data_IF_943783569754
#
_entry.id   IF_943783569754
#
_cell.length_a   1.000
_cell.length_b   1.000
_cell.length_c   1.000
_cell.angle_alpha   90.00
_cell.angle_beta   90.00
_cell.angle_gamma   90.00
#
_symmetry.space_group_name_H-M   'P 1'
#
loop_
_entity.id
_entity.type
_entity.pdbx_description
1 polymer ?
#
# COMPACT_ATOMS: atom_id res chain seq x y z
N UNK A 1 27.39 -11.88 12.50
CA UNK A 1 26.25 -11.06 12.84
C UNK A 1 25.43 -12.18 14.16
N UNK A 2 24.69 -11.51 14.72
CA UNK A 2 24.12 -12.90 15.52
C UNK A 2 22.59 -12.81 15.53
N UNK A 3 21.78 -13.83 15.31
CA UNK A 3 20.69 -14.15 14.99
C UNK A 3 20.28 -12.98 15.67
N UNK A 4 20.40 -12.99 17.12
CA UNK A 4 19.78 -11.85 17.72
C UNK A 4 19.85 -10.56 17.29
N UNK A 5 21.25 -10.17 16.79
CA UNK A 5 21.32 -9.07 16.58
C UNK A 5 20.63 -8.32 15.01
N UNK A 6 20.55 -9.66 14.43
CA UNK A 6 19.78 -9.09 12.91
C UNK A 6 18.17 -9.35 13.20
N UNK A 7 17.15 -10.31 13.72
CA UNK A 7 16.02 -9.96 14.40
C UNK A 7 15.68 -8.64 14.73
N UNK A 8 16.95 -8.31 15.81
CA UNK A 8 16.39 -6.34 16.47
C UNK A 8 16.15 -5.86 15.50
N UNK A 9 17.51 -5.72 14.42
CA UNK A 9 17.02 -4.75 13.40
C UNK A 9 15.67 -4.85 12.62
N UNK A 10 15.57 -6.03 11.92
CA UNK A 10 14.62 -6.28 11.26
C UNK A 10 13.13 -6.17 11.66
N UNK A 11 13.38 -6.26 12.95
CA UNK A 11 12.09 -5.61 13.58
C UNK A 11 11.54 -4.27 13.85
N UNK A 12 12.70 -3.32 13.89
CA UNK A 12 13.00 -1.73 13.91
C UNK A 12 12.61 -1.46 12.28
N UNK A 13 13.38 -1.61 11.49
CA UNK A 13 12.50 -1.75 9.72
C UNK A 13 11.57 -1.95 9.75
N UNK A 14 11.02 -3.37 9.77
CA UNK A 14 9.63 -3.61 10.08
C UNK A 14 8.48 -2.60 10.35
N UNK A 15 8.97 -2.03 11.81
CA UNK A 15 7.94 -1.05 12.08
C UNK A 15 7.88 0.24 11.56
N UNK A 16 9.32 0.46 11.22
CA UNK A 16 9.68 1.76 10.89
C UNK A 16 8.47 2.00 9.13
N UNK A 17 8.74 0.71 8.58
CA UNK A 17 8.33 1.09 7.08
C UNK A 17 6.67 0.92 7.48
N UNK A 18 5.77 -0.11 8.46
CA UNK A 18 4.77 -0.13 8.43
C UNK A 18 4.39 1.64 8.82
N UNK A 19 5.05 1.76 10.13
CA UNK A 19 4.07 3.49 10.58
C UNK A 19 4.09 4.45 9.28
N UNK A 20 5.79 4.38 8.89
CA UNK A 20 5.59 5.54 7.27
C UNK A 20 4.64 5.04 6.30
N UNK A 21 4.46 3.97 5.70
CA UNK A 21 3.23 3.37 4.47
C UNK A 21 1.74 3.79 5.33
N UNK A 22 1.86 3.66 6.55
CA UNK A 22 0.38 3.81 6.92
C UNK A 22 0.25 6.11 6.70
N UNK A 23 0.84 6.38 7.21
CA UNK A 23 1.16 7.64 7.25
C UNK A 23 1.17 8.59 5.77
N UNK A 24 1.79 8.06 5.09
CA UNK A 24 2.00 7.82 3.67
C UNK A 24 0.06 7.69 2.91
N UNK A 25 -0.41 6.76 3.44
CA UNK A 25 -1.34 6.23 2.62
C UNK A 25 -2.16 7.22 3.10
N UNK A 26 -2.45 7.37 4.53
CA UNK A 26 -3.36 8.58 5.09
C UNK A 26 -3.08 9.63 4.27
N UNK A 27 -2.20 10.65 4.04
CA UNK A 27 -1.88 11.66 3.41
C UNK A 27 -2.54 11.61 1.69
N UNK A 28 -2.15 10.68 1.09
CA UNK A 28 -2.73 10.43 -0.25
C UNK A 28 -4.11 9.78 0.17
N UNK A 29 -4.67 9.59 0.61
CA UNK A 29 -6.44 9.68 0.94
C UNK A 29 -7.00 10.83 1.25
N UNK A 30 -5.83 11.85 1.70
CA UNK A 30 -6.37 13.00 2.34
C UNK A 30 -6.54 13.98 0.96
N UNK A 31 -5.91 14.04 0.49
CA UNK A 31 -5.20 14.60 -0.82
C UNK A 31 -6.31 14.34 -2.28
N UNK A 32 -6.28 12.72 -1.99
CA UNK A 32 -7.25 12.59 -2.65
C UNK A 32 -8.38 13.00 -2.74
N UNK A 33 -9.56 12.93 -1.61
CA UNK A 33 -10.54 13.34 -1.14
C UNK A 33 -10.72 14.51 -1.17
N UNK A 34 -9.89 15.81 -1.20
CA UNK A 34 -9.54 16.87 -1.50
C UNK A 34 -9.68 17.48 -2.84
N UNK A 35 -8.69 16.39 -4.07
CA UNK A 35 -8.71 16.47 -5.26
C UNK A 35 -10.21 16.25 -6.08
N UNK A 36 -11.38 15.43 -5.49
CA UNK A 36 -12.19 15.01 -5.90
C UNK A 36 -13.66 15.90 -4.98
N UNK A 37 -13.49 17.30 -4.42
CA UNK A 37 -14.20 17.89 -3.81
C UNK A 37 -15.30 17.15 -2.44
N UNK A 38 -14.59 15.70 -1.93
CA UNK A 38 -15.11 15.69 -0.68
C UNK A 38 -14.83 16.34 0.14
N UNK A 39 -15.56 16.81 1.05
CA UNK A 39 -15.66 17.41 2.16
C UNK A 39 -15.69 17.01 3.89
N UNK A 40 -16.39 15.26 3.44
CA UNK A 40 -16.20 14.94 4.84
C UNK A 40 -15.49 13.35 4.58
N UNK A 41 -15.38 12.45 5.86
CA UNK A 41 -14.76 10.99 5.46
C UNK A 41 -15.66 10.42 5.02
N UNK A 42 -17.13 10.75 5.17
CA UNK A 42 -18.16 9.74 5.27
C UNK A 42 -18.73 10.21 3.72
N UNK A 43 -18.49 11.35 2.94
CA UNK A 43 -18.94 11.21 1.90
C UNK A 43 -18.97 10.04 0.61
N UNK A 44 -19.65 9.91 -0.13
CA UNK A 44 -19.41 8.55 -1.31
C UNK A 44 -18.80 9.35 -2.73
N UNK A 45 -17.77 9.01 -3.05
CA UNK A 45 -17.02 9.60 -3.89
C UNK A 45 -17.01 8.86 -5.56
N UNK A 46 -17.54 8.97 -6.43
CA UNK A 46 -17.07 7.89 -7.79
C UNK A 46 -15.95 8.22 -7.82
N UNK A 47 -14.82 7.32 -8.25
CA UNK A 47 -13.62 7.36 -8.68
C UNK A 47 -13.18 6.53 -9.93
N UNK A 48 -12.41 7.26 -10.71
CA UNK A 48 -11.59 5.78 -11.70
C UNK A 48 -10.31 5.62 -11.44
N UNK A 49 -10.04 4.34 -11.10
CA UNK A 49 -9.29 3.76 -10.58
C UNK A 49 -8.03 2.83 -12.05
N UNK A 50 -6.85 2.33 -11.97
CA UNK A 50 -6.76 1.21 -12.65
C UNK A 50 -5.98 0.43 -11.11
N UNK A 51 -6.17 -0.82 -11.71
CA UNK A 51 -5.57 -2.03 -10.86
C UNK A 51 -4.08 -2.19 -11.64
N UNK A 52 -3.19 -2.99 -10.77
CA UNK A 52 -2.26 -3.41 -10.89
C UNK A 52 -1.42 -4.47 -10.22
N UNK A 53 -1.32 -5.08 -9.95
CA UNK A 53 -0.76 -6.35 -9.32
C UNK A 53 0.35 -7.10 -10.09
N UNK A 54 1.30 -7.85 -9.11
CA UNK A 54 2.26 -8.84 -9.48
C UNK A 54 2.08 -9.81 -8.50
N UNK A 55 2.17 -10.88 -9.33
CA UNK A 55 2.32 -12.16 -9.00
C UNK A 55 3.45 -12.86 -9.88
N UNK A 56 4.46 -13.19 -8.77
CA UNK A 56 5.52 -13.79 -9.23
C UNK A 56 4.89 -15.53 -10.20
N UNK A 57 4.77 -15.26 -11.22
CA UNK A 57 4.24 -16.19 -12.41
C UNK A 57 4.93 -17.05 -13.13
N UNK A 58 6.14 -17.81 -13.09
CA UNK A 58 6.19 -19.22 -13.56
C UNK A 58 7.99 -19.54 -13.87
N UNK A 59 7.77 -20.99 -12.62
CA UNK A 59 8.95 -21.52 -12.37
C UNK A 59 9.55 -21.58 -10.96
N UNK A 60 8.92 -20.98 -10.47
CA UNK A 60 8.81 -20.34 -8.89
C UNK A 60 7.80 -20.36 -7.85
N UNK A 61 7.42 -21.12 -6.96
CA UNK A 61 6.25 -20.74 -5.94
C UNK A 61 6.24 -19.84 -5.06
N UNK A 62 5.85 -18.96 -5.59
CA UNK A 62 5.79 -17.71 -4.79
C UNK A 62 4.79 -17.62 -3.45
N UNK A 63 4.83 -17.71 -2.49
CA UNK A 63 3.59 -18.05 -1.42
C UNK A 63 3.31 -16.44 -1.35
N UNK A 64 3.69 -14.86 -2.16
CA UNK A 64 3.27 -13.91 -1.64
C UNK A 64 2.89 -13.53 -3.11
N UNK A 65 2.06 -12.58 -3.12
CA UNK A 65 1.62 -11.38 -4.08
C UNK A 65 0.88 -10.20 -3.35
N UNK A 66 0.97 -9.32 -4.33
CA UNK A 66 0.78 -7.74 -4.47
C UNK A 66 -0.34 -7.33 -5.46
N UNK A 67 -1.55 -6.76 -4.92
CA UNK A 67 -2.56 -5.83 -5.46
C UNK A 67 -2.24 -4.82 -5.14
N UNK A 68 -2.54 -3.75 -6.29
CA UNK A 68 -2.66 -2.41 -6.35
C UNK A 68 -3.45 -1.83 -6.51
N UNK A 69 -4.07 -0.56 -6.26
CA UNK A 69 -5.33 0.46 -6.78
C UNK A 69 -4.93 1.50 -6.78
N UNK A 70 -4.73 2.08 -7.99
CA UNK A 70 -3.90 3.33 -8.57
C UNK A 70 -4.79 4.44 -9.25
N UNK A 71 -5.40 5.46 -8.58
CA UNK A 71 -6.33 6.60 -8.90
C UNK A 71 -5.51 7.24 -10.42
N UNK A 72 -6.50 7.66 -11.65
CA UNK A 72 -6.22 7.44 -12.87
C UNK A 72 -6.04 9.16 -12.76
N UNK A 73 -6.03 9.74 -12.28
CA UNK A 73 -5.89 11.15 -12.53
C UNK A 73 -4.26 11.59 -11.59
N UNK A 74 -4.00 11.34 -10.48
CA UNK A 74 -3.01 11.30 -9.75
C UNK A 74 -1.99 10.16 -9.80
N UNK A 75 -1.96 9.34 -10.23
CA UNK A 75 -0.96 8.12 -10.29
C UNK A 75 -0.47 7.55 -8.99
N UNK A 76 -1.74 7.96 -7.90
CA UNK A 76 -1.16 7.37 -6.42
C UNK A 76 -1.93 5.97 -6.68
N UNK A 77 -1.40 5.50 -5.18
CA UNK A 77 -1.89 4.04 -4.86
C UNK A 77 -2.20 4.25 -3.96
N UNK A 78 -3.76 4.47 -3.80
CA UNK A 78 -4.56 4.67 -3.06
C UNK A 78 -5.20 3.67 -1.85
N UNK A 79 -4.81 2.28 -2.37
CA UNK A 79 -5.38 1.06 -1.66
C UNK A 79 -4.12 0.13 -1.81
N UNK A 80 -3.81 -1.03 -1.05
CA UNK A 80 -3.01 -2.28 -1.80
C UNK A 80 -3.48 -3.17 -0.78
N UNK A 81 -3.12 -4.45 -1.34
CA UNK A 81 -3.67 -5.71 -0.36
C UNK A 81 -2.58 -6.76 -0.59
N UNK A 82 -1.68 -7.21 0.06
CA UNK A 82 -0.52 -8.13 0.09
C UNK A 82 -0.83 -9.42 0.51
N UNK A 83 -1.50 -10.02 -0.34
CA UNK A 83 -1.37 -11.97 -0.36
C UNK A 83 -0.48 -12.56 -0.09
N UNK A 84 -0.93 -13.61 0.99
CA UNK A 84 0.39 -14.60 0.97
C UNK A 84 -0.37 -15.95 1.67
N UNK A 85 -0.07 -16.93 1.33
CA UNK A 85 -0.22 -18.66 1.10
C UNK A 85 0.54 -19.11 2.30
#
# INVERSE_FOLDING_TARGET
>A
MSNKTFNSYKAKVLNGHFVGSNQLLHDVRKNFREAYGSKNDKDIVDIGVSYDGSWLTKGHTSNIGLGCVIDLLTGFVIDYEVMSK
#
